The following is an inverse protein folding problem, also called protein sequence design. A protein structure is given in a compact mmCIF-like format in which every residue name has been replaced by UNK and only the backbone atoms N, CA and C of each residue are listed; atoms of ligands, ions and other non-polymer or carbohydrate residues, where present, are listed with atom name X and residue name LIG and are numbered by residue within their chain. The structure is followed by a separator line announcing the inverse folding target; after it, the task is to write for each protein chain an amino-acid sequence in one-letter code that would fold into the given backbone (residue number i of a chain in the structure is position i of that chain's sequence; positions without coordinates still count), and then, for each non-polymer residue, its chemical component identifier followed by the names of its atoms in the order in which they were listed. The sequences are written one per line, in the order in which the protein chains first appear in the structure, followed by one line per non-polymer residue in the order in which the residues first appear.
data_IF_551446707763
#
_entry.id   IF_551446707763
#
_cell.length_a   1.000
_cell.length_b   1.000
_cell.length_c   1.000
_cell.angle_alpha   90.00
_cell.angle_beta   90.00
_cell.angle_gamma   90.00
#
_symmetry.space_group_name_H-M   'P 1'
#
loop_
_entity.id
_entity.type
_entity.pdbx_description
1 polymer ?
#
# COMPACT_ATOMS: atom_id res chain seq x y z
N UNK A 1 7.42 -19.00 -15.29
CA UNK A 1 6.21 -17.82 -14.75
C UNK A 1 5.50 -18.33 -16.07
N UNK A 2 3.83 -18.32 -14.99
CA UNK A 2 2.34 -18.46 -15.96
C UNK A 2 2.55 -17.09 -16.82
N UNK A 3 2.65 -17.27 -18.70
CA UNK A 3 2.36 -15.67 -19.43
C UNK A 3 1.32 -15.20 -18.76
N UNK A 4 0.28 -16.06 -18.88
CA UNK A 4 -1.33 -15.73 -18.61
C UNK A 4 -1.60 -15.79 -17.20
N UNK A 5 -1.87 -15.11 -16.49
CA UNK A 5 -2.58 -15.27 -15.23
C UNK A 5 -4.03 -14.90 -15.08
N UNK A 6 -4.39 -15.64 -14.25
CA UNK A 6 -6.34 -15.83 -14.30
C UNK A 6 -6.63 -14.60 -13.61
N UNK A 7 -7.29 -13.64 -14.51
CA UNK A 7 -8.23 -12.27 -14.57
C UNK A 7 -8.42 -11.84 -12.90
N UNK A 8 -9.24 -12.54 -12.53
CA UNK A 8 -8.89 -12.65 -10.47
C UNK A 8 -7.51 -12.42 -9.77
N UNK A 9 -7.02 -13.55 -10.07
CA UNK A 9 -5.41 -13.34 -9.85
C UNK A 9 -4.50 -11.71 -10.02
N UNK A 10 -5.04 -11.31 -10.98
CA UNK A 10 -4.38 -10.23 -11.56
C UNK A 10 -5.13 -9.08 -11.09
N UNK A 11 -6.12 -9.12 -10.83
CA UNK A 11 -6.77 -8.06 -10.06
C UNK A 11 -6.09 -7.88 -8.52
N UNK A 12 -6.43 -8.72 -7.88
CA UNK A 12 -5.94 -8.94 -6.16
C UNK A 12 -4.43 -8.34 -6.62
N UNK A 13 -3.59 -8.87 -7.37
CA UNK A 13 -2.17 -8.48 -7.48
C UNK A 13 -1.55 -6.97 -7.96
N UNK A 14 -2.84 -6.30 -8.85
CA UNK A 14 -2.58 -4.83 -8.78
C UNK A 14 -3.14 -3.54 -7.61
N UNK A 15 -4.22 -4.70 -6.83
CA UNK A 15 -4.46 -4.12 -5.78
C UNK A 15 -3.32 -4.40 -4.69
N UNK A 16 -2.42 -5.37 -4.61
CA UNK A 16 -1.40 -5.44 -3.38
C UNK A 16 -0.03 -4.19 -4.13
N UNK A 17 -0.14 -3.92 -5.86
CA UNK A 17 0.75 -3.23 -5.86
C UNK A 17 0.72 -1.69 -5.19
N UNK A 18 -0.33 -1.25 -5.08
CA UNK A 18 -1.03 0.28 -4.47
C UNK A 18 -0.51 0.02 -2.86
N UNK A 19 -0.17 -0.80 -1.94
CA UNK A 19 -0.41 -1.06 -0.98
C UNK A 19 1.43 -1.19 -0.46
N UNK A 20 1.95 -0.64 -1.63
CA UNK A 20 3.73 -0.74 -1.42
C UNK A 20 3.94 0.53 -0.79
N UNK A 21 3.20 1.78 -1.45
CA UNK A 21 3.30 3.21 -1.14
C UNK A 21 2.79 3.61 0.30
N UNK A 22 3.23 4.73 0.89
CA UNK A 22 2.55 5.34 1.84
C UNK A 22 1.57 5.99 1.50
N UNK A 23 0.99 6.23 2.96
CA UNK A 23 0.07 6.78 2.67
C UNK A 23 0.19 8.35 2.26
N UNK A 24 -0.59 8.77 1.33
CA UNK A 24 -0.54 10.22 0.81
C UNK A 24 -0.02 11.63 2.14
N UNK A 25 0.44 12.55 1.63
CA UNK A 25 0.86 14.00 3.00
C UNK A 25 -0.11 14.16 3.17
N UNK A 26 -1.08 14.72 1.99
CA UNK A 26 -2.19 15.55 2.57
C UNK A 26 -3.17 14.67 3.46
N UNK A 27 -3.13 13.53 3.83
CA UNK A 27 -4.00 12.78 4.56
C UNK A 27 -3.50 12.91 5.79
N UNK A 28 -2.28 13.75 6.10
CA UNK A 28 -1.46 13.73 7.83
C UNK A 28 -2.18 15.02 8.11
N UNK A 29 -2.98 15.85 6.85
CA UNK A 29 -3.73 16.88 7.06
C UNK A 29 -5.17 16.55 7.88
N UNK A 30 -5.36 15.74 7.34
CA UNK A 30 -6.92 15.31 7.33
C UNK A 30 -6.85 14.51 8.61
N UNK A 31 -6.10 13.88 9.40
CA UNK A 31 -6.00 13.17 10.19
C UNK A 31 -5.19 13.80 11.79
N UNK A 32 -4.61 14.48 11.63
CA UNK A 32 -3.86 15.17 13.07
C UNK A 32 -3.93 16.94 12.59
N UNK A 33 -4.62 17.31 12.12
CA UNK A 33 -4.98 18.36 11.34
C UNK A 33 -3.70 19.61 11.04
N UNK A 34 -4.04 20.26 10.59
CA UNK A 34 -3.02 21.32 10.22
C UNK A 34 -1.23 21.92 10.91
N UNK A 35 -0.51 22.04 10.57
CA UNK A 35 0.91 22.56 11.27
C UNK A 35 1.61 20.90 11.67
N UNK A 36 0.81 19.64 11.81
CA UNK A 36 1.39 18.23 12.82
C UNK A 36 3.07 18.36 11.60
N UNK A 37 3.72 18.18 12.29
CA UNK A 37 5.02 17.50 11.13
C UNK A 37 5.08 16.24 11.69
N UNK A 38 3.75 15.52 11.45
CA UNK A 38 3.73 13.45 10.87
C UNK A 38 3.96 12.96 9.84
N UNK A 39 5.06 11.97 9.56
CA UNK A 39 5.30 11.67 8.89
C UNK A 39 3.87 10.65 8.22
N UNK A 40 3.83 10.00 6.91
CA UNK A 40 2.54 9.17 6.74
C UNK A 40 2.88 8.14 6.80
N UNK A 41 3.78 7.45 7.48
CA UNK A 41 4.12 5.66 8.06
C UNK A 41 3.19 5.37 9.27
N UNK A 42 2.88 6.71 10.33
CA UNK A 42 2.17 6.54 11.52
C UNK A 42 1.33 6.22 10.94
N UNK A 43 0.37 6.34 10.28
CA UNK A 43 -1.34 5.78 9.70
C UNK A 43 -1.38 5.31 8.76
N UNK A 44 -0.39 4.83 8.04
CA UNK A 44 -0.26 4.17 6.58
C UNK A 44 -0.37 2.67 7.59
N UNK A 45 -1.76 1.77 7.52
CA UNK A 45 -2.34 0.18 7.97
C UNK A 45 -1.47 -0.36 7.79
N UNK A 46 -1.38 -0.75 5.98
CA UNK A 46 -0.85 -1.88 5.58
C UNK A 46 0.43 -1.29 4.26
N UNK A 47 1.80 -1.77 4.40
CA UNK A 47 2.79 -1.37 3.86
C UNK A 47 3.45 -2.66 3.71
N UNK A 48 3.23 -2.94 2.21
CA UNK A 48 3.75 -3.86 1.47
C UNK A 48 5.03 -3.90 1.36
N UNK A 49 6.23 -5.28 1.61
CA UNK A 49 7.37 -5.42 0.81
C UNK A 49 7.37 -6.65 0.60
N UNK A 50 8.14 -6.46 -1.04
CA UNK A 50 8.20 -7.73 -1.81
C UNK A 50 9.17 -8.62 -0.60
N UNK A 51 10.38 -8.36 0.00
CA UNK A 51 11.41 -8.83 0.76
C UNK A 51 11.12 -9.67 2.01
N UNK A 52 9.85 -9.12 3.00
CA UNK A 52 9.26 -9.42 3.81
C UNK A 52 8.33 -10.02 3.93
N UNK A 53 7.39 -10.74 2.92
CA UNK A 53 6.46 -11.67 3.07
C UNK A 53 6.14 -12.13 1.76
N UNK A 54 5.61 -13.55 1.78
CA UNK A 54 5.52 -13.85 0.56
C UNK A 54 3.80 -13.67 -0.06
N UNK A 55 3.33 -13.36 -0.83
CA UNK A 55 1.80 -13.22 -1.26
C UNK A 55 1.17 -14.55 -2.11
N UNK A 56 0.18 -15.09 -1.27
CA UNK A 56 -0.70 -15.50 -1.86
C UNK A 56 -2.02 -15.40 -2.02
N UNK A 57 -1.71 -14.46 -3.40
CA UNK A 57 -2.74 -13.85 -3.95
C UNK A 57 -3.05 -14.56 -5.83
#
# INVERSE_FOLDING_TARGET
MARNRHPARKKRLIKLSTQTKWAPFWTVFKVYGKGRKVHPSRHTHVKRSWRRGSTDA
#
